data_IF_907145046698
#
_entry.id   IF_907145046698
#
_cell.length_a   1.000
_cell.length_b   1.000
_cell.length_c   1.000
_cell.angle_alpha   90.00
_cell.angle_beta   90.00
_cell.angle_gamma   90.00
#
_symmetry.space_group_name_H-M   'P 1'
#
loop_
_entity.id
_entity.type
_entity.pdbx_description
1 polymer ?
#
# COMPACT_ATOMS: atom_id res chain seq x y z
N UNK A 1 -26.61 20.17 -14.94
CA UNK A 1 -25.96 20.37 -16.56
C UNK A 1 -25.48 18.85 -16.59
N UNK A 2 -25.55 17.52 -15.74
CA UNK A 2 -25.05 16.24 -16.52
C UNK A 2 -25.80 15.29 -17.21
N UNK A 3 -26.56 15.94 -17.51
CA UNK A 3 -28.19 14.99 -18.03
C UNK A 3 -28.51 15.38 -19.18
N UNK A 4 -27.67 15.34 -20.22
CA UNK A 4 -27.98 15.63 -22.06
C UNK A 4 -26.53 15.29 -22.86
N UNK A 5 -26.25 14.15 -22.41
CA UNK A 5 -25.13 13.71 -23.41
C UNK A 5 -26.13 12.42 -24.05
N UNK A 6 -26.29 12.57 -25.22
CA UNK A 6 -27.31 11.47 -25.84
C UNK A 6 -27.17 10.05 -25.35
N UNK A 7 -27.77 8.90 -25.22
CA UNK A 7 -27.35 7.48 -25.08
C UNK A 7 -26.40 7.47 -27.23
N UNK A 8 -27.07 8.16 -28.30
CA UNK A 8 -26.76 7.46 -29.35
C UNK A 8 -24.91 7.97 -28.89
N UNK A 9 -24.63 8.95 -28.61
CA UNK A 9 -23.02 9.67 -28.01
C UNK A 9 -22.19 8.76 -27.08
N UNK A 10 -22.48 8.13 -26.54
CA UNK A 10 -22.33 6.82 -25.05
C UNK A 10 -21.84 5.56 -26.08
N UNK A 11 -22.72 5.25 -26.30
CA UNK A 11 -22.48 3.75 -27.15
C UNK A 11 -21.37 3.84 -28.14
N UNK A 12 -20.55 4.44 -29.01
CA UNK A 12 -20.20 5.02 -29.85
C UNK A 12 -18.61 4.59 -29.45
N UNK A 13 -18.80 6.08 -28.55
CA UNK A 13 -17.35 5.95 -27.18
C UNK A 13 -17.14 5.04 -26.69
N UNK A 14 -17.56 4.30 -25.63
CA UNK A 14 -17.81 2.78 -25.30
C UNK A 14 -17.40 1.88 -26.00
N UNK A 15 -17.64 1.10 -26.90
CA UNK A 15 -17.48 0.61 -28.16
C UNK A 15 -15.80 0.88 -28.75
N UNK A 16 -15.80 1.98 -29.18
CA UNK A 16 -14.16 2.14 -29.33
C UNK A 16 -13.03 2.09 -28.34
N UNK A 17 -13.78 2.41 -27.10
CA UNK A 17 -12.71 1.94 -25.63
C UNK A 17 -12.62 0.43 -25.39
N UNK A 18 -14.11 -0.02 -25.40
CA UNK A 18 -14.06 -1.79 -25.56
C UNK A 18 -12.99 -2.39 -26.80
N UNK A 19 -12.91 -1.98 -28.11
CA UNK A 19 -12.52 -2.77 -28.93
C UNK A 19 -10.94 -2.25 -29.15
N UNK A 20 -10.18 -0.75 -28.31
CA UNK A 20 -9.03 -0.76 -28.30
C UNK A 20 -8.57 -1.95 -27.51
N UNK A 21 -7.27 -2.01 -27.71
CA UNK A 21 -6.41 -2.84 -27.06
C UNK A 21 -5.57 -2.91 -25.99
N UNK A 22 -5.63 -3.14 -24.92
CA UNK A 22 -5.33 -2.65 -23.49
C UNK A 22 -3.98 -2.50 -23.63
N UNK A 23 -3.85 -1.25 -23.38
CA UNK A 23 -2.43 -0.29 -23.24
C UNK A 23 -1.51 -1.36 -22.57
N UNK A 24 -0.09 -1.47 -22.67
CA UNK A 24 0.79 -2.07 -22.11
C UNK A 24 1.32 -0.37 -20.87
N UNK A 25 1.92 -0.97 -19.56
CA UNK A 25 2.26 0.20 -18.71
C UNK A 25 3.33 1.38 -20.03
N UNK A 26 2.14 2.87 -19.60
CA UNK A 26 3.13 3.94 -20.04
C UNK A 26 2.50 4.12 -21.30
N UNK A 27 2.05 3.51 -22.14
CA UNK A 27 1.25 3.38 -23.23
C UNK A 27 -0.44 4.08 -23.24
N UNK A 28 -0.56 4.97 -24.20
CA UNK A 28 -1.44 5.82 -24.49
C UNK A 28 -2.24 4.96 -26.15
N UNK A 29 -3.90 4.48 -25.68
CA UNK A 29 -4.49 4.50 -26.63
C UNK A 29 -5.30 5.84 -27.22
N UNK A 30 -5.67 5.92 -28.38
CA UNK A 30 -6.95 7.01 -28.79
C UNK A 30 -8.00 6.61 -29.38
N UNK A 31 -9.08 7.23 -28.55
CA UNK A 31 -10.40 6.75 -28.55
C UNK A 31 -10.98 8.17 -29.59
N UNK A 32 -11.77 7.59 -30.73
CA UNK A 32 -12.27 8.68 -31.45
C UNK A 32 -13.72 8.59 -31.09
N UNK A 33 -14.44 9.51 -30.72
CA UNK A 33 -15.82 10.12 -30.42
C UNK A 33 -16.05 11.54 -31.42
N UNK A 34 -17.37 10.47 -31.82
CA UNK A 34 -18.25 12.07 -32.72
C UNK A 34 -19.42 12.42 -32.08
N UNK A 35 -19.18 13.41 -31.53
CA UNK A 35 -20.01 14.39 -30.95
C UNK A 35 -20.83 15.58 -31.78
N UNK A 36 -22.11 15.09 -31.59
CA UNK A 36 -22.95 16.17 -32.66
C UNK A 36 -22.88 18.06 -31.96
N UNK A 37 -22.42 18.59 -33.24
CA UNK A 37 -21.87 19.99 -32.90
C UNK A 37 -20.71 20.59 -32.54
N UNK A 38 -19.85 19.48 -32.39
CA UNK A 38 -18.28 19.35 -32.29
C UNK A 38 -17.61 18.83 -33.22
N UNK A 39 -18.11 17.50 -33.41
CA UNK A 39 -17.54 16.98 -34.54
C UNK A 39 -16.85 15.74 -34.15
N UNK A 40 -15.43 15.06 -34.53
CA UNK A 40 -14.77 14.32 -34.25
C UNK A 40 -13.78 15.19 -33.08
N UNK A 41 -13.98 14.19 -31.89
CA UNK A 41 -13.25 14.08 -31.15
C UNK A 41 -12.66 12.96 -30.57
N UNK A 42 -10.95 13.56 -29.91
CA UNK A 42 -9.56 12.76 -30.12
C UNK A 42 -9.60 12.09 -28.95
N UNK A 43 -9.66 11.25 -27.79
CA UNK A 43 -10.03 11.33 -26.81
C UNK A 43 -8.43 9.99 -25.92
N UNK A 44 -7.86 10.59 -25.27
CA UNK A 44 -6.42 10.22 -25.45
C UNK A 44 -6.25 9.60 -23.60
N UNK A 45 -5.89 8.75 -24.06
CA UNK A 45 -6.35 7.33 -22.45
C UNK A 45 -4.72 6.67 -22.57
N UNK A 46 -4.10 7.27 -21.28
CA UNK A 46 -2.54 6.51 -20.78
C UNK A 46 -2.75 5.45 -19.57
N UNK A 47 -2.37 4.82 -20.13
CA UNK A 47 -2.00 3.68 -18.93
C UNK A 47 -0.73 4.26 -18.12
N UNK A 48 -0.47 4.54 -16.53
CA UNK A 48 0.28 4.80 -15.91
C UNK A 48 1.34 3.86 -15.80
N UNK A 49 2.56 3.99 -16.37
CA UNK A 49 3.50 3.44 -15.59
C UNK A 49 3.66 2.52 -14.58
N UNK A 50 3.14 3.04 -13.34
CA UNK A 50 3.38 2.90 -12.06
C UNK A 50 1.85 3.00 -11.72
N UNK A 51 1.05 1.91 -11.37
CA UNK A 51 -0.52 1.60 -10.89
C UNK A 51 -0.66 1.88 -9.45
N UNK A 52 0.94 2.05 -8.79
CA UNK A 52 0.50 1.93 -7.12
C UNK A 52 -0.50 2.75 -6.23
N UNK A 53 -0.32 4.02 -7.27
CA UNK A 53 -1.02 5.10 -6.57
C UNK A 53 -2.62 5.04 -7.58
N UNK A 54 -2.92 4.53 -8.56
CA UNK A 54 -4.15 4.84 -9.46
C UNK A 54 -4.83 4.15 -8.53
N UNK A 55 -5.89 5.27 -8.67
CA UNK A 55 -7.28 5.76 -7.23
C UNK A 55 -6.59 5.86 -6.21
N UNK A 56 -5.25 6.38 -5.58
CA UNK A 56 -5.20 6.23 -4.09
C UNK A 56 -5.12 7.75 -4.00
N UNK A 57 -5.50 7.95 -2.73
CA UNK A 57 -6.00 9.36 -2.67
C UNK A 57 -5.59 9.26 -0.69
N UNK A 58 -4.05 9.83 -0.40
CA UNK A 58 -4.17 9.66 0.57
C UNK A 58 -4.23 10.81 1.53
N UNK A 59 -4.39 12.56 0.79
CA UNK A 59 -4.99 13.37 1.46
C UNK A 59 -6.44 13.11 2.29
N UNK A 60 -7.37 12.28 1.68
CA UNK A 60 -8.56 12.02 1.98
C UNK A 60 -8.71 11.11 3.58
N UNK A 61 -7.17 10.21 3.20
CA UNK A 61 -7.08 9.35 4.51
C UNK A 61 -6.53 9.89 6.08
N UNK A 62 -5.61 11.47 5.03
CA UNK A 62 -4.63 12.22 6.59
C UNK A 62 -6.18 12.88 7.01
N UNK A 63 -6.87 13.39 5.99
CA UNK A 63 -7.89 14.09 7.05
C UNK A 63 -9.14 13.38 7.89
N UNK A 64 -9.19 12.36 7.39
CA UNK A 64 -10.49 11.37 7.67
C UNK A 64 -9.59 10.74 9.70
N UNK A 65 -8.18 10.49 9.57
CA UNK A 65 -7.57 9.31 10.49
C UNK A 65 -6.03 10.66 11.05
N UNK A 66 -6.31 10.80 12.56
CA UNK A 66 -5.07 11.47 12.85
C UNK A 66 -4.00 10.56 12.25
N UNK A 67 -2.31 10.43 12.50
CA UNK A 67 -1.53 9.71 11.77
C UNK A 67 -1.35 8.45 12.51
N UNK A 68 -1.49 8.42 14.62
CA UNK A 68 -1.80 7.44 14.92
C UNK A 68 -2.64 6.03 14.85
N UNK A 69 -3.56 6.77 14.71
CA UNK A 69 -4.87 6.00 13.76
C UNK A 69 -4.78 5.24 12.53
N UNK A 70 -4.28 5.88 12.06
CA UNK A 70 -3.66 5.56 10.46
C UNK A 70 -2.19 3.98 10.62
N UNK A 71 -1.73 4.90 11.48
CA UNK A 71 -0.40 3.63 12.22
C UNK A 71 -0.34 2.33 12.87
N UNK A 72 -2.39 2.60 13.41
CA UNK A 72 -2.83 1.41 13.97
C UNK A 72 -3.47 0.70 13.18
N UNK A 73 -4.13 1.03 12.33
CA UNK A 73 -5.14 0.54 11.07
C UNK A 73 -4.18 0.09 10.42
N UNK A 74 -2.96 0.83 10.16
CA UNK A 74 -1.66 -0.18 8.86
C UNK A 74 -0.70 -1.31 9.72
N UNK A 75 -0.65 -1.24 11.43
CA UNK A 75 -0.26 -2.38 12.04
C UNK A 75 -1.74 -3.51 11.98
N UNK A 76 -2.57 -2.89 11.94
CA UNK A 76 -3.68 -4.70 12.28
C UNK A 76 -4.24 -5.06 10.78
N UNK A 77 -3.94 -4.11 9.76
CA UNK A 77 -3.45 -4.86 8.22
C UNK A 77 -2.24 -5.42 7.78
N UNK A 78 -1.21 -5.25 8.76
CA UNK A 78 -0.22 -5.93 8.80
C UNK A 78 -0.13 -7.38 8.92
N UNK A 79 -0.97 -7.75 10.08
CA UNK A 79 -1.37 -8.91 10.36
C UNK A 79 -2.33 -9.16 10.66
N UNK A 80 -3.04 -9.13 9.25
CA UNK A 80 -4.36 -9.66 8.44
C UNK A 80 -5.48 -9.90 9.62
N UNK A 81 -5.86 -8.69 10.16
CA UNK A 81 -7.02 -8.26 11.09
C UNK A 81 -8.19 -7.99 10.20
N UNK A 82 -9.34 -7.92 11.10
CA UNK A 82 -10.51 -7.95 10.59
C UNK A 82 -10.60 -6.03 10.57
N UNK A 83 -11.00 -5.34 9.81
CA UNK A 83 -10.94 -3.97 9.71
C UNK A 83 -12.32 -3.29 9.08
N UNK A 84 -13.04 -2.69 9.60
CA UNK A 84 -14.33 -1.80 8.97
C UNK A 84 -13.67 -0.28 8.68
N UNK A 85 -14.14 0.35 7.93
CA UNK A 85 -13.69 1.65 7.97
C UNK A 85 -15.65 2.32 8.16
N UNK A 86 -15.74 3.39 8.67
CA UNK A 86 -17.01 3.58 9.04
C UNK A 86 -17.27 5.08 8.59
N UNK A 87 -18.11 5.64 7.69
CA UNK A 87 -18.10 7.06 7.42
C UNK A 87 -19.39 7.36 6.48
N UNK A 88 -19.92 9.19 6.52
CA UNK A 88 -21.33 9.12 6.08
C UNK A 88 -20.80 9.42 4.26
N UNK A 89 -20.25 8.84 3.75
CA UNK A 89 -19.98 8.99 2.27
C UNK A 89 -19.65 7.87 2.04
N UNK A 90 -20.11 7.76 0.62
CA UNK A 90 -19.22 6.30 -0.11
C UNK A 90 -17.95 6.80 -0.52
N UNK A 91 -17.78 7.79 -1.11
CA UNK A 91 -16.55 8.29 -1.64
C UNK A 91 -15.55 8.20 -0.43
N UNK A 92 -15.98 8.77 0.85
CA UNK A 92 -14.58 8.70 1.63
C UNK A 92 -14.40 7.46 1.97
N UNK A 93 -15.29 5.92 2.45
CA UNK A 93 -14.92 4.89 2.51
C UNK A 93 -14.03 4.21 1.37
N UNK A 94 -14.73 4.15 -0.06
CA UNK A 94 -13.84 3.98 -1.32
C UNK A 94 -12.11 4.50 -0.97
N UNK A 95 -12.28 5.71 -0.83
CA UNK A 95 -10.75 6.09 -1.19
C UNK A 95 -9.84 6.15 0.18
N UNK A 96 -10.62 5.99 1.17
CA UNK A 96 -9.66 5.38 2.55
C UNK A 96 -9.37 4.22 2.41
N UNK A 97 -10.61 2.92 2.10
CA UNK A 97 -9.84 2.04 2.36
C UNK A 97 -8.79 1.11 1.24
N UNK A 98 -9.06 1.95 -0.18
CA UNK A 98 -7.93 1.53 -1.07
C UNK A 98 -6.47 2.30 -0.40
N UNK A 99 -6.88 4.07 -0.50
CA UNK A 99 -5.35 4.29 0.40
C UNK A 99 -4.74 3.62 0.90
N UNK A 100 -5.73 3.36 2.49
CA UNK A 100 -4.92 2.19 3.27
C UNK A 100 -4.30 0.87 2.85
N UNK A 101 -5.07 0.18 1.76
CA UNK A 101 -4.14 -0.94 1.03
C UNK A 101 -2.86 -0.68 0.26
N UNK A 102 -2.96 0.49 -0.29
CA UNK A 102 -1.63 1.22 -1.04
C UNK A 102 -0.61 1.24 -0.03
N UNK A 103 -0.87 1.63 1.42
CA UNK A 103 0.48 1.56 2.30
C UNK A 103 0.64 0.12 2.51
N UNK A 104 0.60 -0.96 2.09
CA UNK A 104 1.17 -2.39 2.00
C UNK A 104 1.90 -2.52 1.22
N UNK A 105 1.80 -1.72 -0.14
CA UNK A 105 2.88 -2.07 -1.02
C UNK A 105 4.37 -2.13 -0.48
N UNK A 106 5.42 -3.15 -0.61
CA UNK A 106 5.00 -4.28 -1.55
C UNK A 106 4.11 -5.39 -1.21
N UNK A 107 3.27 -5.66 -0.66
CA UNK A 107 2.72 -6.48 -0.64
C UNK A 107 1.16 -6.35 -1.04
N UNK A 108 0.64 -7.02 -1.35
CA UNK A 108 -0.48 -7.28 -1.39
C UNK A 108 -1.42 -8.05 -0.77
N UNK A 109 -2.86 -7.38 -0.13
CA UNK A 109 -4.06 -7.86 0.71
C UNK A 109 -4.40 -8.83 0.22
N UNK A 110 -4.27 -10.42 0.64
CA UNK A 110 -4.68 -11.70 0.07
C UNK A 110 -6.10 -11.84 0.36
N UNK A 111 -7.02 -11.26 1.09
CA UNK A 111 -8.22 -11.45 1.71
C UNK A 111 -9.47 -10.56 1.51
N UNK A 112 -10.61 -11.04 1.86
CA UNK A 112 -11.95 -10.36 1.55
C UNK A 112 -11.65 -8.96 1.29
N UNK A 113 -11.84 -8.06 0.04
CA UNK A 113 -11.69 -6.32 0.39
C UNK A 113 -13.18 -5.49 -0.29
N UNK A 114 -14.01 -5.30 0.62
CA UNK A 114 -15.46 -5.01 0.26
C UNK A 114 -15.22 -3.26 0.29
N UNK A 115 -14.55 -2.34 -0.17
CA UNK A 115 -14.57 -0.79 0.15
C UNK A 115 -15.82 0.07 1.08
N UNK A 116 -17.11 -0.63 -0.24
CA UNK A 116 -18.38 -0.05 0.63
C UNK A 116 -19.11 -1.14 0.39
N UNK A 117 -19.45 -1.37 1.92
CA UNK A 117 -20.51 -2.85 2.11
C UNK A 117 -22.12 -2.28 1.48
N UNK A 118 -22.82 -2.97 1.09
CA UNK A 118 -24.73 -2.45 1.29
C UNK A 118 -24.75 -2.60 2.61
N UNK A 119 -25.78 -2.26 3.07
CA UNK A 119 -26.53 -2.55 4.05
C UNK A 119 -27.13 -4.01 3.93
N UNK A 120 -27.70 -4.53 2.95
CA UNK A 120 -28.32 -5.77 3.10
C UNK A 120 -27.20 -7.25 3.07
N UNK A 121 -25.69 -6.37 2.96
CA UNK A 121 -24.88 -7.76 3.24
C UNK A 121 -24.32 -7.48 4.51
N UNK A 122 -24.52 -6.79 5.33
CA UNK A 122 -23.51 -6.49 6.70
C UNK A 122 -23.69 -7.87 7.71
N UNK A 123 -23.80 -9.21 7.14
CA UNK A 123 -23.57 -10.13 7.76
C UNK A 123 -22.86 -11.10 7.32
N UNK A 124 -21.64 -10.25 6.33
CA UNK A 124 -20.72 -10.39 6.02
C UNK A 124 -19.75 -10.33 7.25
N UNK A 125 -19.43 -9.30 7.79
CA UNK A 125 -18.91 -8.54 8.81
C UNK A 125 -18.87 -10.09 10.16
N UNK A 126 -19.42 -10.79 9.85
CA UNK A 126 -19.46 -11.79 11.05
C UNK A 126 -18.44 -13.22 10.38
N UNK A 127 -17.64 -12.78 9.32
CA UNK A 127 -16.55 -13.76 8.96
C UNK A 127 -15.46 -13.99 9.47
N UNK A 128 -15.57 -15.31 10.07
CA UNK A 128 -14.30 -15.30 10.66
C UNK A 128 -12.43 -14.97 9.62
N UNK A 129 -12.72 -15.29 8.75
CA UNK A 129 -11.42 -14.07 7.99
C UNK A 129 -11.08 -13.09 8.06
N UNK A 130 -9.75 -13.13 7.94
CA UNK A 130 -9.25 -11.64 7.92
C UNK A 130 -10.43 -10.79 6.56
N UNK A 131 -10.96 -9.02 6.49
CA UNK A 131 -11.18 -8.81 5.74
C UNK A 131 -10.88 -7.34 6.08
N UNK A 132 -10.67 -6.60 4.50
CA UNK A 132 -10.91 -4.66 4.88
C UNK A 132 -12.57 -4.48 4.36
N UNK A 133 -13.58 -3.69 5.20
CA UNK A 133 -14.13 -3.71 4.97
C UNK A 133 -14.86 -1.79 5.04
N UNK A 134 -15.72 -1.02 4.14
CA UNK A 134 -16.65 -0.46 4.66
C UNK A 134 -17.68 0.04 4.72
N UNK A 135 -18.58 0.44 5.74
CA UNK A 135 -20.10 0.52 6.12
C UNK A 135 -20.07 1.85 6.32
N UNK A 136 -21.36 2.37 6.02
CA UNK A 136 -21.90 3.77 5.52
C UNK A 136 -22.27 3.63 7.76
N UNK A 137 -22.06 5.08 8.03
CA UNK A 137 -22.69 5.07 9.86
C UNK A 137 -23.88 4.67 10.07
N UNK A 138 -24.84 5.22 9.36
CA UNK A 138 -25.96 4.23 9.70
C UNK A 138 -26.08 2.94 10.02
N UNK A 139 -25.22 2.33 9.14
CA UNK A 139 -25.58 0.98 9.80
C UNK A 139 -24.53 0.59 10.96
N UNK A 140 -23.79 1.42 11.53
CA UNK A 140 -23.00 1.10 13.00
C UNK A 140 -23.33 0.63 14.12
N UNK A 141 -24.61 0.74 14.24
CA UNK A 141 -25.53 0.07 14.94
C UNK A 141 -25.36 -1.45 15.24
N UNK A 142 -26.03 -1.55 13.80
CA UNK A 142 -26.23 -3.21 13.19
C UNK A 142 -24.55 -3.95 13.29
N UNK A 143 -23.80 -2.97 12.95
CA UNK A 143 -22.23 -3.55 13.18
C UNK A 143 -21.86 -3.95 14.51
N UNK A 144 -22.21 -2.82 15.22
CA UNK A 144 -21.71 -3.15 16.89
C UNK A 144 -22.51 -4.41 17.55
N UNK A 145 -23.39 -4.52 17.13
CA UNK A 145 -24.18 -6.38 17.68
C UNK A 145 -24.31 -7.27 17.52
N UNK A 146 -23.23 -7.11 15.58
CA UNK A 146 -22.96 -8.82 15.11
C UNK A 146 -21.74 -8.86 16.17
N UNK A 147 -21.49 -10.49 16.25
CA UNK A 147 -20.81 -11.10 17.28
C UNK A 147 -19.07 -11.21 15.90
N UNK A 148 -18.57 -10.29 15.93
CA UNK A 148 -17.61 -10.00 15.51
C UNK A 148 -15.95 -10.05 16.82
N UNK A 149 -16.06 -11.30 16.94
CA UNK A 149 -14.82 -12.10 17.82
C UNK A 149 -14.06 -10.60 17.39
N UNK A 150 -13.47 -10.47 18.41
CA UNK A 150 -12.19 -9.70 18.88
C UNK A 150 -10.77 -10.98 19.13
N UNK A 151 -10.56 -11.24 18.16
CA UNK A 151 -9.36 -12.16 18.32
C UNK A 151 -8.13 -10.86 18.68
N UNK A 152 -7.98 -10.62 19.88
CA UNK A 152 -6.53 -10.29 20.19
C UNK A 152 -6.32 -10.22 22.09
N UNK A 153 -6.28 -11.38 22.40
CA UNK A 153 -5.98 -11.39 23.81
C UNK A 153 -4.42 -11.58 23.45
N UNK A 154 -3.10 -10.52 23.54
CA UNK A 154 -1.69 -11.21 23.45
C UNK A 154 -1.13 -10.98 24.70
N UNK A 155 -1.30 -12.30 25.76
CA UNK A 155 -0.83 -12.40 26.70
C UNK A 155 0.43 -12.83 26.40
N UNK A 156 1.45 -11.81 26.58
CA UNK A 156 3.04 -11.73 26.37
C UNK A 156 3.99 -11.30 25.75
N UNK A 157 3.58 -9.71 25.41
CA UNK A 157 4.32 -8.70 24.61
C UNK A 157 3.69 -7.46 25.51
N UNK A 158 4.75 -6.78 26.53
CA UNK A 158 4.57 -6.08 27.27
C UNK A 158 4.32 -4.76 26.54
N UNK A 159 3.38 -3.90 27.22
CA UNK A 159 3.02 -2.46 26.14
C UNK A 159 1.77 -2.64 25.00
N UNK A 160 0.73 -2.83 25.41
CA UNK A 160 -0.19 -2.97 24.34
C UNK A 160 -0.36 -1.08 23.81
N UNK A 161 -0.47 -1.28 22.73
CA UNK A 161 -0.97 -0.46 21.94
C UNK A 161 -0.05 -0.33 20.41
N UNK A 162 1.17 -0.90 20.40
CA UNK A 162 1.91 -0.74 19.24
C UNK A 162 2.74 -2.28 18.93
N UNK A 163 1.98 -2.58 18.35
CA UNK A 163 2.65 -3.93 17.33
C UNK A 163 3.89 -3.41 16.74
N UNK A 164 3.69 -2.61 15.79
CA UNK A 164 4.81 -1.96 15.10
C UNK A 164 6.32 -1.84 15.92
N UNK A 165 7.66 -2.17 14.88
CA UNK A 165 8.83 -2.00 15.54
C UNK A 165 8.87 -0.51 16.44
N UNK A 166 8.96 0.23 17.58
CA UNK A 166 9.12 0.98 18.21
C UNK A 166 9.79 2.42 17.07
N UNK A 167 10.92 2.67 16.43
CA UNK A 167 12.06 3.24 16.10
C UNK A 167 11.24 3.60 14.32
N UNK A 168 10.65 2.03 13.51
CA UNK A 168 9.99 2.32 12.32
C UNK A 168 8.51 3.03 12.65
N UNK A 169 8.13 2.71 13.34
CA UNK A 169 6.68 3.48 14.11
C UNK A 169 7.08 5.04 13.66
N UNK A 170 8.35 5.19 15.02
CA UNK A 170 8.48 6.90 15.25
C UNK A 170 9.18 7.46 14.16
N UNK A 171 9.73 7.02 13.45
CA UNK A 171 10.68 7.65 11.83
C UNK A 171 9.17 7.96 11.25
N UNK A 172 7.76 6.91 10.73
CA UNK A 172 6.99 6.64 10.08
C UNK A 172 6.00 8.00 10.57
N UNK A 173 5.83 8.11 11.97
CA UNK A 173 4.99 9.14 12.53
C UNK A 173 5.22 11.29 12.55
N UNK A 174 7.15 10.66 12.79
CA UNK A 174 7.63 12.36 12.32
C UNK A 174 7.33 12.48 10.90
N UNK A 175 7.92 11.17 10.09
CA UNK A 175 7.63 12.08 8.69
C UNK A 175 6.10 12.46 7.84
N UNK A 176 4.63 11.58 8.85
CA UNK A 176 3.25 11.91 8.33
C UNK A 176 3.14 12.86 9.11
N UNK A 177 3.91 13.57 10.56
CA UNK A 177 3.25 14.40 11.36
C UNK A 177 4.05 15.63 10.36
N UNK A 178 5.54 15.70 9.92
CA UNK A 178 6.23 16.79 9.22
C UNK A 178 5.70 16.52 8.12
N UNK A 179 4.51 16.39 7.53
CA UNK A 179 4.70 16.38 5.75
C UNK A 179 4.59 17.32 5.26
N UNK A 180 3.77 18.43 6.08
CA UNK A 180 3.74 19.57 5.46
C UNK A 180 4.89 20.70 5.05
N UNK A 181 5.74 20.73 6.38
CA UNK A 181 7.24 21.40 5.98
C UNK A 181 7.96 20.14 4.95
N UNK A 182 8.03 19.42 4.88
CA UNK A 182 8.48 18.34 3.79
C UNK A 182 8.25 18.75 2.78
N UNK A 183 6.89 18.47 2.78
CA UNK A 183 6.30 19.09 0.76
C UNK A 183 6.92 20.29 0.72
N UNK A 184 6.57 21.89 1.68
CA UNK A 184 6.82 22.84 1.20
C UNK A 184 8.90 23.23 0.97
N UNK A 185 9.51 22.05 1.68
CA UNK A 185 10.88 22.31 1.26
C UNK A 185 11.30 21.74 -0.19
N UNK A 186 10.22 20.21 -0.60
CA UNK A 186 10.60 20.14 -1.47
C UNK A 186 9.94 20.63 -2.80
N UNK A 187 9.47 21.59 -2.65
CA UNK A 187 8.46 22.09 -3.98
C UNK A 187 9.34 23.34 -4.59
N UNK A 188 9.92 23.63 -4.27
CA UNK A 188 11.24 24.76 -4.52
C UNK A 188 12.31 23.61 -5.87
N UNK A 189 12.21 22.36 -5.39
CA UNK A 189 12.61 21.76 -6.49
C UNK A 189 11.37 20.86 -7.61
N UNK A 190 10.34 21.10 -7.39
CA UNK A 190 9.61 20.52 -8.41
C UNK A 190 9.01 19.24 -9.03
N UNK A 191 8.61 18.29 -7.74
CA UNK A 191 7.93 17.09 -7.99
C UNK A 191 7.84 16.42 -6.97
N UNK A 192 7.66 16.89 -5.37
CA UNK A 192 6.48 15.83 -4.84
C UNK A 192 5.40 16.37 -4.33
N UNK A 193 4.19 15.05 -4.89
CA UNK A 193 3.02 15.00 -4.54
C UNK A 193 2.86 14.41 -3.15
N UNK A 194 1.79 15.03 -2.03
CA UNK A 194 2.01 14.20 -0.58
C UNK A 194 1.87 12.76 -1.06
N UNK A 195 1.18 12.10 -2.03
CA UNK A 195 1.06 10.74 -2.25
C UNK A 195 2.17 9.63 -2.70
N UNK A 196 3.22 10.55 -3.53
CA UNK A 196 4.41 10.31 -3.33
C UNK A 196 5.72 10.44 -2.16
N UNK A 197 5.80 11.13 -1.80
CA UNK A 197 5.79 10.96 -0.06
C UNK A 197 5.29 10.03 1.10
N UNK A 198 4.49 9.95 0.87
CA UNK A 198 3.18 8.69 1.95
C UNK A 198 4.35 7.54 1.11
N UNK A 199 3.77 7.22 0.02
CA UNK A 199 4.62 5.76 -0.80
C UNK A 199 5.67 5.79 -0.31
N UNK A 200 6.70 6.73 -0.26
CA UNK A 200 8.04 6.32 0.03
C UNK A 200 7.92 5.76 1.54
N UNK A 201 7.68 6.86 2.40
CA UNK A 201 7.66 6.52 3.55
C UNK A 201 7.23 5.04 3.98
N UNK A 202 6.55 4.39 3.33
CA UNK A 202 5.78 3.20 4.27
C UNK A 202 6.82 2.48 2.62
N UNK A 203 7.17 2.68 1.94
CA UNK A 203 7.98 1.66 1.23
C UNK A 203 9.42 1.87 1.54
N UNK A 204 10.16 2.56 2.94
CA UNK A 204 11.49 2.31 3.42
C UNK A 204 10.93 1.54 4.77
N UNK A 205 10.10 1.80 5.27
CA UNK A 205 9.45 0.99 6.30
C UNK A 205 9.60 -0.17 6.12
N UNK A 206 9.30 -1.01 4.92
CA UNK A 206 9.45 -2.37 4.23
C UNK A 206 10.96 -2.66 3.98
N UNK A 207 11.35 -1.54 3.34
CA UNK A 207 13.04 -2.34 3.02
C UNK A 207 13.69 -2.21 4.05
N UNK A 208 13.32 -1.35 5.52
CA UNK A 208 14.45 -1.69 6.49
C UNK A 208 13.41 -2.87 7.12
N UNK A 209 12.24 -3.74 7.26
CA UNK A 209 12.08 -4.61 7.59
C UNK A 209 12.45 -5.90 7.16
N UNK A 210 12.19 -6.10 5.40
CA UNK A 210 12.60 -7.45 4.78
C UNK A 210 12.93 -6.94 3.84
N UNK A 211 13.84 -5.58 3.36
CA UNK A 211 14.70 -5.22 2.14
C UNK A 211 15.83 -6.62 2.08
N UNK A 212 16.49 -6.99 3.35
CA UNK A 212 17.38 -8.04 3.23
C UNK A 212 17.17 -9.34 2.91
N UNK A 213 16.14 -9.75 2.34
CA UNK A 213 15.45 -11.18 2.33
C UNK A 213 16.26 -11.89 1.15
N UNK A 214 16.48 -10.91 0.26
CA UNK A 214 17.13 -11.90 -1.04
C UNK A 214 18.39 -12.57 -0.67
N UNK A 215 19.32 -11.88 0.24
CA UNK A 215 20.30 -12.67 0.94
C UNK A 215 20.01 -13.85 1.77
N UNK A 216 18.76 -14.53 1.94
CA UNK A 216 18.09 -15.25 2.93
C UNK A 216 17.40 -16.40 1.89
N UNK A 217 17.16 -16.21 0.37
CA UNK A 217 16.99 -17.07 -0.56
C UNK A 217 18.19 -17.58 -1.15
N UNK A 218 17.72 -19.57 -0.27
CA UNK A 218 18.74 -20.39 -1.15
C UNK A 218 17.79 -21.32 -1.94
N UNK A 219 18.26 -21.97 -3.06
CA UNK A 219 18.07 -22.72 -3.64
C UNK A 219 18.24 -23.89 -3.57
N UNK A 220 16.96 -24.75 -3.49
CA UNK A 220 16.37 -26.10 -2.49
C UNK A 220 16.81 -27.29 -3.41
N UNK A 221 17.16 -27.98 -4.46
CA UNK A 221 17.26 -29.47 -4.58
C UNK A 221 17.94 -29.01 -6.33
N UNK A 222 17.62 -29.96 -6.98
CA UNK A 222 17.96 -30.10 -8.29
C UNK A 222 16.64 -29.42 -9.37
N UNK A 223 15.66 -28.93 -8.57
CA UNK A 223 14.77 -28.15 -9.47
C UNK A 223 14.12 -26.67 -9.42
N UNK A 224 15.28 -26.10 -8.85
CA UNK A 224 16.00 -24.89 -8.21
C UNK A 224 15.09 -23.52 -8.56
N UNK A 225 14.37 -24.37 -7.60
CA UNK A 225 12.85 -23.90 -6.40
C UNK A 225 13.89 -23.04 -4.86
N UNK A 226 13.71 -21.71 -5.45
CA UNK A 226 14.38 -21.05 -4.67
C UNK A 226 13.19 -20.65 -3.04
N UNK A 227 13.92 -20.74 -2.02
CA UNK A 227 13.21 -20.83 -0.66
C UNK A 227 13.67 -20.04 0.46
N UNK A 228 12.84 -19.51 1.15
CA UNK A 228 13.59 -17.96 1.72
C UNK A 228 13.70 -18.80 3.78
N UNK A 229 15.06 -18.99 3.91
CA UNK A 229 15.47 -19.50 5.05
C UNK A 229 14.71 -18.42 6.39
N UNK A 230 13.81 -18.73 6.61
CA UNK A 230 12.90 -18.08 7.81
C UNK A 230 13.35 -17.55 8.74
N UNK A 231 14.33 -18.70 9.38
CA UNK A 231 14.87 -18.26 10.91
C UNK A 231 16.31 -17.58 10.81
N UNK A 232 16.48 -17.83 9.67
CA UNK A 232 17.85 -17.07 8.95
C UNK A 232 17.62 -15.69 9.34
N UNK A 233 16.86 -15.49 7.82
CA UNK A 233 16.07 -14.16 7.85
C UNK A 233 15.58 -13.17 8.95
N UNK A 234 14.66 -13.86 9.98
CA UNK A 234 14.48 -13.63 10.93
C UNK A 234 15.31 -12.56 11.74
N UNK A 235 16.69 -13.85 11.98
CA UNK A 235 17.59 -13.69 13.11
C UNK A 235 18.77 -12.79 12.93
N UNK A 236 19.01 -12.67 11.53
CA UNK A 236 20.06 -11.19 10.61
C UNK A 236 19.23 -10.14 11.41
N UNK A 237 18.15 -9.85 11.34
CA UNK A 237 18.02 -8.22 11.73
C UNK A 237 18.61 -7.77 13.12
N UNK A 238 19.25 -6.83 13.33
CA UNK A 238 19.66 -6.01 14.52
C UNK A 238 19.14 -5.93 15.50
N UNK A 239 17.26 -5.15 15.00
CA UNK A 239 16.86 -4.85 16.53
C UNK A 239 15.94 -6.21 17.15
N UNK A 240 15.68 -6.12 18.19
CA UNK A 240 15.20 -7.15 18.83
C UNK A 240 13.57 -6.70 18.75
N UNK A 241 12.62 -5.68 18.41
CA UNK A 241 11.44 -5.47 18.11
C UNK A 241 11.40 -5.76 16.85
N UNK A 242 11.93 -5.63 15.89
CA UNK A 242 11.92 -6.09 14.77
C UNK A 242 11.61 -7.73 14.61
N UNK A 243 12.72 -8.47 14.97
CA UNK A 243 12.54 -9.76 15.18
C UNK A 243 11.20 -10.31 15.38
N UNK A 244 10.29 -10.07 16.83
CA UNK A 244 9.47 -10.01 17.44
C UNK A 244 8.29 -9.77 16.40
N UNK A 245 8.46 -8.91 15.92
CA UNK A 245 7.38 -8.47 14.92
C UNK A 245 7.56 -9.42 13.35
N UNK A 246 8.39 -9.67 13.13
CA UNK A 246 9.09 -10.58 11.85
C UNK A 246 8.13 -11.47 12.22
N UNK A 247 8.02 -12.68 13.83
CA UNK A 247 7.51 -13.42 13.86
C UNK A 247 6.49 -13.50 13.93
N UNK A 248 5.57 -13.15 13.93
CA UNK A 248 3.96 -12.55 13.26
C UNK A 248 3.74 -12.90 11.96
N UNK A 249 4.43 -11.68 11.54
CA UNK A 249 4.40 -11.18 9.78
C UNK A 249 4.35 -11.73 9.03
N UNK A 250 5.47 -12.89 9.64
CA UNK A 250 5.84 -13.78 8.51
C UNK A 250 4.75 -14.80 7.95
N UNK A 251 4.08 -14.79 9.50
CA UNK A 251 2.99 -15.98 9.62
C UNK A 251 1.97 -15.62 8.49
N UNK A 252 1.64 -14.19 8.05
CA UNK A 252 0.51 -14.04 7.30
C UNK A 252 0.67 -14.33 5.88
N UNK A 253 -0.96 -14.39 5.06
CA UNK A 253 -0.63 -14.23 3.53
C UNK A 253 -0.10 -13.85 3.10
N UNK A 254 -0.30 -12.29 3.15
CA UNK A 254 0.15 -11.29 2.67
C UNK A 254 2.19 -11.61 2.48
N UNK A 255 2.61 -12.14 3.38
CA UNK A 255 4.16 -12.12 3.07
C UNK A 255 4.47 -14.03 2.65
N UNK A 256 3.53 -14.51 2.77
CA UNK A 256 3.03 -16.04 1.96
C UNK A 256 3.34 -14.92 0.62
N UNK A 257 2.26 -14.92 -0.25
CA UNK A 257 2.74 -14.18 -1.44
C UNK A 257 3.76 -13.32 -2.20
N UNK A 258 4.32 -12.10 -0.85
CA UNK A 258 5.21 -11.76 -0.98
C UNK A 258 6.49 -12.93 -1.71
N UNK A 259 6.66 -13.68 -0.97
CA UNK A 259 8.07 -14.46 -0.83
C UNK A 259 7.92 -15.23 -2.04
N UNK A 260 6.73 -16.21 -2.62
CA UNK A 260 6.08 -16.91 -3.76
C UNK A 260 6.06 -16.26 -5.31
N UNK A 261 5.86 -15.14 -5.43
CA UNK A 261 6.08 -14.01 -6.26
C UNK A 261 7.48 -14.16 -6.89
N UNK A 262 8.09 -14.05 -5.63
CA UNK A 262 9.60 -13.59 -5.35
C UNK A 262 10.97 -15.06 -6.20
N UNK A 263 9.83 -16.59 -5.38
CA UNK A 263 10.62 -17.48 -6.17
C UNK A 263 10.12 -17.52 -7.43
N UNK A 264 9.23 -17.29 -7.93
CA UNK A 264 8.76 -17.53 -9.52
C UNK A 264 9.50 -16.47 -10.30
N UNK A 265 10.14 -15.97 -9.42
CA UNK A 265 10.38 -14.39 -10.41
C UNK A 265 11.96 -14.79 -11.03
N UNK A 266 11.88 -15.00 -12.26
CA UNK A 266 13.42 -15.03 -13.01
C UNK A 266 13.67 -14.13 -13.83
N UNK A 267 13.71 -13.02 -13.28
CA UNK A 267 14.30 -11.57 -14.01
C UNK A 267 13.21 -10.81 -14.75
N UNK A 268 12.82 -9.76 -14.51
CA UNK A 268 11.62 -8.91 -14.62
C UNK A 268 11.89 -7.53 -14.30
N UNK A 269 11.25 -6.45 -14.78
CA UNK A 269 11.26 -4.94 -13.99
C UNK A 269 11.36 -5.11 -12.61
N UNK A 270 12.03 -4.22 -12.48
CA UNK A 270 12.14 -4.42 -10.72
C UNK A 270 11.29 -3.34 -10.28
N UNK A 271 10.35 -3.22 -9.43
CA UNK A 271 9.63 -2.49 -9.13
C UNK A 271 10.22 -1.46 -7.73
N UNK A 272 9.56 -0.34 -7.08
CA UNK A 272 10.10 0.33 -6.34
C UNK A 272 10.95 0.05 -5.34
N UNK A 273 10.01 -1.09 -4.44
CA UNK A 273 10.75 -1.68 -3.40
C UNK A 273 12.12 -2.01 -3.56
N UNK A 274 12.06 -2.91 -5.14
CA UNK A 274 13.24 -3.75 -5.35
C UNK A 274 14.37 -2.81 -5.64
N UNK A 275 13.98 -1.69 -6.08
CA UNK A 275 15.29 -0.43 -6.66
C UNK A 275 15.52 -0.06 -4.95
N UNK A 276 14.35 0.42 -3.64
CA UNK A 276 15.29 0.57 -2.63
C UNK A 276 16.01 -0.38 -2.07
N UNK A 277 15.82 -1.50 -2.07
CA UNK A 277 16.02 -2.64 -1.14
C UNK A 277 17.85 -2.78 -1.74
N UNK A 278 17.43 -2.47 -2.84
CA UNK A 278 19.34 -3.07 -3.96
C UNK A 278 20.21 -1.90 -3.05
N UNK A 279 19.03 -0.42 -3.21
CA UNK A 279 20.43 0.82 -2.72
C UNK A 279 20.50 0.65 -1.13
N UNK A 280 19.40 0.03 -0.70
CA UNK A 280 19.78 -0.14 0.85
C UNK A 280 21.04 -1.38 0.96
N UNK A 281 20.85 -2.30 0.25
CA UNK A 281 22.15 -2.80 0.17
C UNK A 281 23.55 -2.65 -0.01
N UNK A 282 23.50 -1.62 -1.05
CA UNK A 282 24.40 -1.10 -1.34
C UNK A 282 25.52 -0.39 -0.69
N UNK A 283 24.63 0.31 0.50
CA UNK A 283 24.71 1.35 1.53
C UNK A 283 25.51 0.16 2.77
N UNK A 284 25.78 -0.77 3.09
CA UNK A 284 25.73 -1.91 3.56
C UNK A 284 27.57 -2.25 4.08
N UNK A 285 28.43 -0.77 3.85
CA UNK A 285 29.72 -0.98 3.92
C UNK A 285 29.99 -0.59 5.73
N UNK A 286 29.50 -0.02 6.43
CA UNK A 286 29.72 0.22 7.95
C UNK A 286 28.56 0.17 9.04
N UNK A 287 29.05 -0.40 9.66
CA UNK A 287 28.29 -0.60 10.79
C UNK A 287 27.78 0.23 11.57
N UNK A 288 27.26 1.47 11.66
CA UNK A 288 26.72 2.52 12.41
C UNK A 288 25.31 2.45 12.88
N UNK A 289 25.00 2.77 13.54
CA UNK A 289 23.79 2.83 14.74
C UNK A 289 22.13 2.71 14.15
N UNK A 290 21.70 1.39 13.86
CA UNK A 290 20.08 1.13 13.29
C UNK A 290 19.48 2.29 13.75
N UNK A 291 18.28 2.94 13.16
CA UNK A 291 17.38 3.79 13.79
C UNK A 291 16.83 4.90 12.22
N UNK A 292 16.33 5.86 12.89
CA UNK A 292 15.36 6.86 12.70
C UNK A 292 16.26 7.77 11.51
N UNK A 293 17.53 8.09 11.68
CA UNK A 293 18.81 8.97 11.16
C UNK A 293 19.13 7.93 9.99
N UNK A 294 18.80 6.39 9.76
CA UNK A 294 19.13 5.85 8.18
C UNK A 294 18.22 5.82 7.52
N UNK A 295 16.55 5.89 8.62
CA UNK A 295 15.34 5.68 7.83
C UNK A 295 15.16 7.04 7.07
N UNK A 296 15.64 8.51 7.54
CA UNK A 296 15.43 10.05 7.01
C UNK A 296 16.64 9.71 6.09
N UNK A 297 17.99 9.35 6.10
CA UNK A 297 19.12 9.73 5.56
C UNK A 297 18.35 8.75 3.94
N UNK A 298 17.75 7.54 4.44
CA UNK A 298 17.64 6.98 3.26
C UNK A 298 16.49 7.64 2.48
N UNK A 299 15.46 8.43 3.25
CA UNK A 299 14.46 9.64 2.38
C UNK A 299 15.28 10.71 2.27
N UNK A 300 16.44 10.93 2.49
CA UNK A 300 16.61 12.50 2.53
C UNK A 300 17.90 12.31 0.77
N UNK A 301 18.63 11.30 1.46
CA UNK A 301 19.38 10.94 0.08
C UNK A 301 18.46 10.76 -1.14
N UNK A 302 17.73 9.99 -1.37
CA UNK A 302 16.09 10.37 -2.28
C UNK A 302 15.72 11.34 -3.08
N UNK A 303 15.26 12.40 -1.90
CA UNK A 303 15.04 13.47 -2.18
C UNK A 303 16.19 14.44 -3.09
N UNK A 304 17.29 14.03 -2.67
CA UNK A 304 18.21 14.68 -3.88
C UNK A 304 18.65 13.94 -4.73
N UNK A 305 18.14 12.52 -5.15
CA UNK A 305 17.94 11.98 -6.76
C UNK A 305 16.56 12.23 -7.50
N UNK A 306 15.62 12.58 -6.77
CA UNK A 306 14.04 13.36 -7.10
C UNK A 306 14.13 14.17 -8.43
N UNK A 307 15.55 15.13 -7.59
CA UNK A 307 15.77 16.58 -8.22
C UNK A 307 16.79 16.57 -9.60
N UNK A 308 17.16 14.98 -9.97
CA UNK A 308 17.69 15.04 -11.18
C UNK A 308 16.82 13.87 -11.83
N UNK A 309 15.88 14.71 -12.82
CA UNK A 309 15.17 13.72 -14.20
C UNK A 309 14.65 14.80 -14.47
#
# INVERSE_FOLDING_TARGET
MRREISPALVHPFMHCVMEAPFPAPGRTITVKSFLPGSGNEVLTLCRPVDSRLEHVDFESLLQCLSVTRLLQVFASLLLERRVIFIADKLSVLSRCAHSALALLYPFTWQHTFVPVLPASMLDICCSPTPFVMGALSPSLPEVLDMPIEEVSHFEGLGDEDCILPRKLQAALQEILDNREEILEQNTRDRNGDLSTLVSEAFVWFFVELVGHYSLYMSDTGPGGTRELQRDAFRKSHPSRGVRQFLQLFMDTQMFAGFIHDRELRKGGVKGLFEMRAAEYLDSYPEPEPSGVNKFLKGLGNKMKFLQKK
#
